data_IF_079147095087
#
_entry.id   IF_079147095087
#
_cell.length_a   1.000
_cell.length_b   1.000
_cell.length_c   1.000
_cell.angle_alpha   90.00
_cell.angle_beta   90.00
_cell.angle_gamma   90.00
#
_symmetry.space_group_name_H-M   'P 1'
#
loop_
_entity.id
_entity.type
_entity.pdbx_description
1 polymer ?
#
# COMPACT_ATOMS: atom_id res chain seq x y z
N UNK A 1 -11.88 37.44 19.84
CA UNK A 1 -11.17 36.38 20.18
C UNK A 1 -11.09 34.94 20.56
N UNK A 2 -12.38 34.50 20.66
CA UNK A 2 -13.41 33.47 20.38
C UNK A 2 -12.83 32.43 18.49
N UNK A 3 -12.93 33.24 17.53
CA UNK A 3 -12.88 32.61 16.22
C UNK A 3 -11.48 32.12 16.12
N UNK A 4 -10.48 32.56 17.06
CA UNK A 4 -9.25 31.74 16.33
C UNK A 4 -8.62 30.62 17.96
N UNK A 5 -9.49 30.90 18.82
CA UNK A 5 -9.36 29.64 19.80
C UNK A 5 -10.42 28.93 19.06
N UNK A 6 -11.34 28.81 18.39
CA UNK A 6 -12.33 27.61 18.03
C UNK A 6 -11.18 27.29 16.44
N UNK A 7 -10.54 28.23 15.72
CA UNK A 7 -9.60 27.48 14.60
C UNK A 7 -8.97 26.68 15.60
N UNK A 8 -7.90 26.93 16.18
CA UNK A 8 -6.78 26.42 17.29
C UNK A 8 -7.22 24.82 17.56
N UNK A 9 -8.96 24.85 17.81
CA UNK A 9 -8.99 23.44 18.65
C UNK A 9 -9.47 22.79 17.28
N UNK A 10 -10.33 23.51 16.55
CA UNK A 10 -10.10 22.42 15.02
C UNK A 10 -9.00 21.71 14.71
N UNK A 11 -8.29 22.81 14.57
CA UNK A 11 -6.85 21.84 13.91
C UNK A 11 -6.26 21.16 14.71
N UNK A 12 -6.14 21.19 15.97
CA UNK A 12 -5.17 20.29 16.85
C UNK A 12 -6.66 18.61 16.72
N UNK A 13 -8.13 18.98 16.98
CA UNK A 13 -8.66 17.70 16.71
C UNK A 13 -8.34 17.08 15.44
N UNK A 14 -8.64 18.17 14.01
CA UNK A 14 -7.96 17.23 12.87
C UNK A 14 -6.74 16.86 12.61
N UNK A 15 -5.82 17.17 13.12
CA UNK A 15 -4.67 16.06 13.46
C UNK A 15 -4.84 15.09 14.37
N UNK A 16 -5.93 15.06 15.39
CA UNK A 16 -5.58 13.49 16.32
C UNK A 16 -6.55 13.18 15.28
N UNK A 17 -7.73 13.30 14.58
CA UNK A 17 -8.16 12.29 14.13
C UNK A 17 -7.31 11.76 12.64
N UNK A 18 -6.80 12.18 12.04
CA UNK A 18 -5.56 12.53 10.81
C UNK A 18 -4.98 11.66 11.30
N UNK A 19 -4.13 11.75 12.69
CA UNK A 19 -3.16 10.29 13.55
C UNK A 19 -3.81 8.90 13.77
N UNK A 20 -5.11 8.94 14.11
CA UNK A 20 -6.15 7.85 14.72
C UNK A 20 -6.24 7.15 13.17
N UNK A 21 -7.08 7.88 12.31
CA UNK A 21 -7.48 7.18 10.57
C UNK A 21 -6.02 6.23 10.23
N UNK A 22 -4.76 6.64 11.05
CA UNK A 22 -3.47 6.47 10.35
C UNK A 22 -3.94 4.49 10.89
N UNK A 23 -3.82 4.03 12.05
CA UNK A 23 -4.31 2.90 12.34
C UNK A 23 -5.44 2.08 12.03
N UNK A 24 -6.60 2.02 11.40
CA UNK A 24 -7.53 1.73 10.66
C UNK A 24 -7.41 1.66 9.14
N UNK A 25 -6.16 2.30 8.69
CA UNK A 25 -6.22 2.32 7.38
C UNK A 25 -4.84 1.52 7.19
N UNK A 26 -3.76 1.49 7.80
CA UNK A 26 -3.01 0.30 8.14
C UNK A 26 -3.13 -0.84 8.35
N UNK A 27 -4.44 -1.14 8.92
CA UNK A 27 -5.44 -2.53 8.96
C UNK A 27 -5.56 -3.01 7.20
N UNK A 28 -6.09 -1.97 6.34
CA UNK A 28 -6.90 -2.07 5.22
C UNK A 28 -5.81 -2.23 3.96
N UNK A 29 -4.83 -1.29 4.38
CA UNK A 29 -3.19 -1.10 3.23
C UNK A 29 -2.38 -2.30 3.69
N UNK A 30 -1.99 -3.11 5.04
CA UNK A 30 -1.09 -4.37 5.59
C UNK A 30 -1.66 -5.07 4.69
N UNK A 31 -3.34 -5.39 4.94
CA UNK A 31 -4.24 -6.79 4.50
C UNK A 31 -4.00 -6.61 2.66
N UNK A 32 -4.52 -5.77 1.98
CA UNK A 32 -4.78 -5.56 0.91
C UNK A 32 -3.61 -5.63 -0.18
N UNK A 33 -2.35 -5.00 0.62
CA UNK A 33 -1.08 -5.39 -0.39
C UNK A 33 -0.69 -6.36 -0.54
N UNK A 34 -0.66 -7.15 0.50
CA UNK A 34 0.44 -8.66 1.08
C UNK A 34 -0.87 -9.56 0.94
N UNK A 35 -2.37 -9.59 0.48
CA UNK A 35 -2.88 -10.33 0.61
C UNK A 35 -4.06 -11.20 -0.80
N UNK A 36 -3.95 -9.95 -1.74
CA UNK A 36 -4.48 -10.13 -3.24
C UNK A 36 -3.47 -10.75 -4.21
N UNK A 37 -2.48 -11.16 -4.13
CA UNK A 37 -1.67 -12.09 -4.40
C UNK A 37 -2.26 -13.79 -4.45
N UNK A 38 -1.70 -13.75 -3.05
CA UNK A 38 -1.88 -15.17 -2.00
C UNK A 38 -3.04 -15.54 -2.39
N UNK A 39 -4.67 -14.36 -2.19
CA UNK A 39 -6.09 -15.15 -2.80
C UNK A 39 -6.07 -15.07 -4.34
N UNK A 40 -5.35 -14.87 -5.30
CA UNK A 40 -4.81 -14.74 -6.35
C UNK A 40 -4.72 -16.59 -6.83
N UNK A 41 -3.83 -16.70 -6.00
CA UNK A 41 -2.65 -18.18 -5.96
C UNK A 41 -3.49 -19.35 -5.56
N UNK A 42 -4.31 -18.75 -4.21
CA UNK A 42 -5.53 -19.66 -3.78
C UNK A 42 -6.32 -20.21 -5.14
N UNK A 43 -6.92 -18.92 -5.64
CA UNK A 43 -7.88 -18.90 -7.00
C UNK A 43 -7.12 -19.91 -7.93
N UNK A 44 -5.84 -20.16 -7.88
CA UNK A 44 -5.38 -20.62 -9.06
C UNK A 44 -4.26 -19.98 -10.31
N UNK A 45 -4.93 -18.63 -10.08
CA UNK A 45 -4.32 -17.99 -10.88
C UNK A 45 -3.13 -18.31 -11.63
N UNK A 46 -2.73 -18.37 -13.22
CA UNK A 46 -1.33 -18.66 -13.96
C UNK A 46 -0.18 -17.35 -13.40
N UNK A 47 0.84 -17.54 -13.89
CA UNK A 47 1.68 -16.50 -13.98
C UNK A 47 1.63 -14.84 -14.48
N UNK A 48 0.52 -15.34 -15.87
CA UNK A 48 0.24 -14.36 -17.15
C UNK A 48 -0.64 -13.47 -15.74
N UNK A 49 -1.72 -14.17 -15.32
CA UNK A 49 -2.92 -13.51 -14.36
C UNK A 49 -2.58 -12.61 -13.54
N UNK A 50 -1.45 -13.23 -12.41
CA UNK A 50 -0.85 -12.43 -11.39
C UNK A 50 0.10 -11.32 -11.73
N UNK A 51 0.75 -11.44 -12.83
CA UNK A 51 1.56 -10.18 -13.91
C UNK A 51 0.76 -8.99 -13.95
N UNK A 52 -1.11 -9.32 -15.12
CA UNK A 52 -1.91 -8.91 -15.26
C UNK A 52 -2.28 -8.00 -13.90
N UNK A 53 -3.30 -8.27 -12.74
CA UNK A 53 -3.17 -8.46 -11.37
C UNK A 53 -2.41 -7.01 -10.67
N UNK A 54 -0.98 -7.28 -11.50
CA UNK A 54 -0.18 -6.46 -10.30
C UNK A 54 0.68 -5.06 -11.30
N UNK A 55 0.27 -4.98 -12.53
CA UNK A 55 0.51 -3.99 -13.80
C UNK A 55 -0.50 -2.69 -13.78
N UNK A 56 -1.83 -3.92 -14.22
CA UNK A 56 -3.19 -3.13 -14.99
C UNK A 56 -3.33 -1.99 -13.47
N UNK A 57 -3.22 -2.05 -12.22
CA UNK A 57 -4.34 -1.68 -11.36
C UNK A 57 -2.79 -0.08 -10.61
N UNK A 58 -1.59 -0.49 -11.16
CA UNK A 58 -0.77 0.85 -11.42
C UNK A 58 -0.44 1.88 -12.60
N UNK A 59 -1.07 1.03 -13.67
CA UNK A 59 -1.34 2.14 -14.57
C UNK A 59 -2.43 2.77 -14.57
N UNK A 60 -3.52 2.48 -14.03
CA UNK A 60 -4.45 2.97 -13.61
C UNK A 60 -4.81 4.11 -12.90
N UNK A 61 -3.71 3.97 -11.61
CA UNK A 61 -3.45 4.37 -10.55
C UNK A 61 -2.51 6.02 -11.02
N UNK A 62 -1.52 5.16 -11.67
CA UNK A 62 -0.74 6.36 -12.74
C UNK A 62 -1.31 7.69 -13.20
N UNK A 63 -2.17 6.97 -14.02
CA UNK A 63 -3.20 8.11 -15.09
C UNK A 63 -4.57 8.71 -14.35
N UNK A 64 -5.00 8.00 -13.45
CA UNK A 64 -5.51 8.65 -12.58
C UNK A 64 -5.19 10.02 -11.58
N UNK A 65 -4.12 9.98 -11.29
CA UNK A 65 -3.24 10.83 -10.39
C UNK A 65 -3.07 12.38 -11.17
N UNK A 66 -2.89 11.74 -12.90
CA UNK A 66 -2.16 13.13 -13.74
C UNK A 66 -3.60 14.37 -13.57
N UNK A 67 -4.69 13.77 -13.16
CA UNK A 67 -5.51 14.33 -12.88
C UNK A 67 -6.15 14.63 -11.97
N UNK A 68 -5.85 14.50 -10.88
CA UNK A 68 -6.23 14.80 -9.19
C UNK A 68 -6.19 16.40 -9.51
N UNK A 69 -5.53 17.22 -9.50
CA UNK A 69 -5.09 18.62 -9.63
C UNK A 69 -6.51 19.53 -10.29
N UNK A 70 -6.63 18.89 -11.29
CA UNK A 70 -7.71 19.60 -12.20
C UNK A 70 -9.18 19.30 -11.42
N UNK A 71 -9.35 18.06 -10.84
CA UNK A 71 -10.47 17.24 -10.30
C UNK A 71 -10.59 18.28 -9.02
N UNK A 72 -9.64 18.38 -8.21
CA UNK A 72 -9.81 19.03 -6.75
C UNK A 72 -10.08 20.50 -7.05
N UNK A 73 -9.47 21.51 -8.09
CA UNK A 73 -9.80 22.65 -8.80
C UNK A 73 -11.52 22.65 -9.24
N UNK A 74 -11.91 21.64 -10.39
CA UNK A 74 -13.17 21.42 -10.30
C UNK A 74 -14.06 21.37 -8.69
N UNK A 75 -13.98 20.05 -8.41
CA UNK A 75 -14.58 20.34 -7.28
C UNK A 75 -14.90 21.02 -6.20
N UNK A 76 -13.80 21.99 -6.08
CA UNK A 76 -13.79 23.30 -5.00
C UNK A 76 -13.25 23.10 -3.68
N UNK A 77 -12.37 21.46 -3.53
CA UNK A 77 -12.99 21.14 -2.04
C UNK A 77 -11.95 19.81 -1.78
N UNK A 78 -10.63 19.37 -1.54
CA UNK A 78 -10.28 18.36 -1.35
C UNK A 78 -10.86 17.38 -0.32
N UNK A 79 -11.45 18.05 1.13
CA UNK A 79 -12.43 16.91 1.42
C UNK A 79 -13.51 15.71 0.45
N UNK A 80 -14.19 16.89 -0.22
CA UNK A 80 -15.33 16.73 -0.61
C UNK A 80 -14.69 15.36 -2.01
N UNK A 81 -13.85 15.43 -2.91
CA UNK A 81 -12.77 14.34 -3.18
C UNK A 81 -12.34 13.14 -2.23
N UNK A 82 -11.55 13.40 -1.48
CA UNK A 82 -10.98 12.41 -0.54
C UNK A 82 -12.27 11.41 0.03
N UNK A 83 -13.52 12.08 1.05
CA UNK A 83 -14.23 11.54 1.81
C UNK A 83 -14.92 10.07 1.05
N UNK A 84 -15.25 10.42 -0.24
CA UNK A 84 -15.91 9.85 -1.22
C UNK A 84 -14.89 8.65 -2.00
N UNK A 85 -13.77 8.69 -1.75
CA UNK A 85 -12.08 7.63 -2.85
C UNK A 85 -12.32 6.94 -1.32
N UNK A 86 -12.05 7.41 -0.12
CA UNK A 86 -12.15 6.27 0.75
C UNK A 86 -13.45 5.58 1.42
N UNK A 87 -14.49 5.89 1.05
CA UNK A 87 -15.68 5.01 0.78
C UNK A 87 -15.74 3.87 -0.08
N UNK A 88 -15.42 4.44 -1.20
CA UNK A 88 -15.70 3.50 -2.58
C UNK A 88 -13.98 3.12 -2.52
N UNK A 89 -13.05 3.05 -2.14
CA UNK A 89 -11.87 2.05 -1.51
C UNK A 89 -12.27 0.98 -0.74
N UNK A 90 -13.19 1.56 0.40
CA UNK A 90 -13.94 0.63 1.64
C UNK A 90 -14.63 -0.37 1.04
N UNK A 91 -15.67 0.32 -0.23
CA UNK A 91 -16.74 -0.72 -0.48
C UNK A 91 -16.27 -1.88 -2.12
N UNK A 92 -15.00 -0.86 -2.19
CA UNK A 92 -14.03 -2.26 -3.08
C UNK A 92 -13.23 -3.71 -2.18
N UNK A 93 -13.50 -3.48 -1.29
CA UNK A 93 -13.26 -4.65 -0.34
C UNK A 93 -14.43 -5.63 -0.49
N UNK A 94 -15.66 -5.55 -0.50
CA UNK A 94 -16.78 -6.13 -0.50
C UNK A 94 -16.85 -7.50 -1.61
N UNK A 95 -16.34 -6.98 -2.96
CA UNK A 95 -16.60 -7.89 -3.97
C UNK A 95 -15.12 -8.92 -4.26
N UNK A 96 -13.74 -8.45 -3.96
CA UNK A 96 -12.90 -9.04 -3.50
C UNK A 96 -13.11 -10.39 -2.27
N UNK A 97 -13.62 -9.54 -1.34
CA UNK A 97 -13.84 -10.48 -0.25
C UNK A 97 -14.75 -11.64 -0.43
N UNK A 98 -15.99 -11.30 -1.20
CA UNK A 98 -16.70 -12.24 -1.83
C UNK A 98 -16.41 -13.18 -2.99
N UNK A 99 -15.36 -12.71 -3.66
CA UNK A 99 -14.92 -13.43 -5.01
C UNK A 99 -14.29 -15.32 -4.71
N UNK A 100 -13.48 -14.97 -3.14
CA UNK A 100 -13.33 -17.13 -2.32
C UNK A 100 -14.68 -17.54 -2.59
N UNK A 101 -15.93 -16.94 -1.95
CA UNK A 101 -17.00 -17.61 -1.88
C UNK A 101 -18.10 -17.98 -3.31
N UNK A 102 -17.47 -17.35 -4.43
CA UNK A 102 -18.43 -17.38 -5.70
C UNK A 102 -17.97 -18.53 -6.20
N UNK A 103 -16.52 -18.63 -6.38
CA UNK A 103 -15.32 -19.83 -6.84
C UNK A 103 -15.74 -20.63 -5.97
N UNK A 104 -15.66 -21.09 -4.55
CA UNK A 104 -16.17 -22.16 -3.82
C UNK A 104 -17.33 -22.89 -4.06
N UNK A 105 -18.54 -21.74 -4.21
CA UNK A 105 -19.64 -22.43 -4.58
C UNK A 105 -20.05 -22.93 -5.75
N UNK A 106 -19.10 -22.65 -7.04
CA UNK A 106 -19.08 -22.97 -8.59
C UNK A 106 -19.86 -21.85 -8.96
N UNK A 107 -20.54 -20.65 -8.26
CA UNK A 107 -21.02 -19.99 -9.08
C UNK A 107 -20.17 -18.76 -10.27
N UNK A 108 -19.17 -18.68 -9.84
CA UNK A 108 -18.02 -18.26 -10.96
C UNK A 108 -16.79 -19.14 -10.92
N UNK A 109 -16.37 -19.83 -12.69
CA UNK A 109 -15.50 -20.58 -12.76
C UNK A 109 -14.07 -19.76 -12.61
N UNK A 110 -12.88 -20.36 -12.34
CA UNK A 110 -11.61 -19.55 -11.63
C UNK A 110 -11.19 -18.95 -12.89
N UNK A 111 -11.49 -19.13 -14.64
CA UNK A 111 -11.41 -18.35 -15.63
C UNK A 111 -12.33 -16.96 -16.09
N UNK A 112 -13.36 -16.74 -15.28
CA UNK A 112 -13.99 -15.58 -15.13
C UNK A 112 -13.46 -14.68 -14.08
N UNK A 113 -13.49 -15.58 -12.40
CA UNK A 113 -13.39 -14.98 -10.93
C UNK A 113 -12.40 -14.06 -11.03
N UNK A 114 -10.64 -14.55 -11.73
CA UNK A 114 -9.51 -13.40 -11.90
C UNK A 114 -9.39 -12.64 -12.28
N UNK A 115 -10.08 -12.15 -13.67
CA UNK A 115 -10.24 -11.24 -14.72
C UNK A 115 -11.21 -10.36 -13.59
N UNK A 116 -12.53 -10.75 -13.24
CA UNK A 116 -13.24 -10.25 -12.32
C UNK A 116 -12.61 -9.11 -11.06
N UNK A 117 -11.49 -10.41 -9.98
CA UNK A 117 -11.16 -9.82 -9.46
C UNK A 117 -9.86 -9.00 -9.48
N UNK A 118 -9.20 -8.89 -11.06
CA UNK A 118 -8.34 -8.20 -11.09
C UNK A 118 -9.19 -6.65 -11.55
N UNK A 119 -9.59 -6.77 -12.08
CA UNK A 119 -11.38 -5.45 -12.47
C UNK A 119 -11.53 -4.34 -10.77
N UNK A 120 -11.84 -5.42 -10.37
CA UNK A 120 -12.16 -5.26 -8.51
C UNK A 120 -10.90 -4.69 -8.17
N UNK A 121 -9.68 -4.73 -8.11
CA UNK A 121 -8.57 -4.66 -7.63
C UNK A 121 -8.15 -3.39 -8.41
N UNK A 122 -8.38 -3.32 -9.72
CA UNK A 122 -8.07 -2.09 -10.38
C UNK A 122 -8.86 -0.58 -9.87
N UNK A 123 -10.15 -0.98 -9.54
CA UNK A 123 -11.19 -0.10 -8.75
C UNK A 123 -10.84 0.48 -7.37
N UNK A 124 -10.56 -0.67 -6.72
CA UNK A 124 -9.67 -0.45 -5.05
C UNK A 124 -8.31 -0.06 -5.39
N UNK A 125 -8.00 -0.27 -6.07
CA UNK A 125 -6.15 0.69 -5.98
C UNK A 125 -6.66 2.06 -6.88
N UNK A 126 -7.10 2.43 -7.72
CA UNK A 126 -7.58 3.44 -8.27
C UNK A 126 -8.24 4.54 -6.96
N UNK A 127 -9.49 4.32 -6.61
CA UNK A 127 -9.83 4.66 -4.94
C UNK A 127 -9.23 5.05 -3.91
N UNK A 128 -8.12 4.28 -3.68
CA UNK A 128 -7.22 3.95 -2.80
C UNK A 128 -6.18 5.66 -2.84
N UNK A 129 -5.66 5.60 -4.13
CA UNK A 129 -4.46 6.28 -4.44
C UNK A 129 -5.09 7.94 -5.25
N UNK A 130 -6.04 8.07 -5.86
CA UNK A 130 -6.18 9.22 -6.79
C UNK A 130 -5.67 10.13 -5.87
N UNK A 131 -7.05 10.15 -4.62
CA UNK A 131 -7.19 11.09 -4.12
C UNK A 131 -6.04 11.85 -2.83
N UNK A 132 -5.06 10.79 -3.19
CA UNK A 132 -3.47 10.85 -2.56
C UNK A 132 -3.00 12.40 -2.26
N UNK A 133 -2.57 12.88 -3.37
CA UNK A 133 -2.21 14.11 -3.18
C UNK A 133 -2.62 15.47 -2.72
N UNK A 134 -4.18 15.56 -3.33
CA UNK A 134 -5.66 15.83 -1.96
C UNK A 134 -4.87 16.13 -0.76
N UNK A 135 -5.38 14.32 -0.42
CA UNK A 135 -5.06 14.14 1.10
C UNK A 135 -3.75 14.86 1.78
N UNK A 136 -2.38 14.89 0.79
CA UNK A 136 -1.09 14.81 1.44
C UNK A 136 -0.88 16.36 1.19
N UNK A 137 -1.28 17.09 0.21
CA UNK A 137 -1.72 18.92 0.37
C UNK A 137 -2.82 19.28 1.94
N UNK A 138 -4.16 18.91 1.78
CA UNK A 138 -4.82 19.65 2.82
C UNK A 138 -4.27 19.24 4.26
N UNK A 139 -3.28 18.19 4.49
CA UNK A 139 -3.31 17.64 6.02
C UNK A 139 -1.62 18.37 6.42
N UNK A 140 -0.94 18.68 5.19
CA UNK A 140 0.58 19.30 4.55
C UNK A 140 -0.04 21.12 5.43
N UNK A 141 -1.43 21.41 5.13
CA UNK A 141 -1.96 22.84 5.67
C UNK A 141 -2.22 23.13 6.88
N UNK A 142 -2.43 21.94 7.57
CA UNK A 142 -2.68 21.57 9.21
C UNK A 142 -1.71 21.66 9.83
N UNK A 143 -0.55 20.99 9.59
CA UNK A 143 0.73 20.82 10.59
C UNK A 143 1.64 21.48 10.04
N UNK A 144 2.22 22.63 11.22
CA UNK A 144 2.70 23.29 11.49
C UNK A 144 4.47 23.35 10.73
N UNK A 145 5.04 24.18 10.07
CA UNK A 145 6.44 23.72 9.56
C UNK A 145 7.61 23.04 10.00
N UNK A 146 7.80 24.12 11.46
CA UNK A 146 8.65 23.43 12.38
C UNK A 146 8.45 22.05 12.93
N UNK A 147 7.48 21.25 12.85
CA UNK A 147 6.70 19.95 13.21
C UNK A 147 5.96 18.69 11.95
N UNK A 148 6.28 19.27 10.81
CA UNK A 148 5.61 18.77 9.70
C UNK A 148 6.78 17.26 9.60
N UNK A 149 7.75 17.33 9.70
CA UNK A 149 8.94 15.62 9.79
C UNK A 149 8.29 15.25 10.82
N UNK A 150 8.33 15.57 12.20
CA UNK A 150 8.19 14.83 13.08
C UNK A 150 6.11 14.34 13.42
N UNK A 151 5.48 15.16 12.91
CA UNK A 151 4.12 14.65 12.94
C UNK A 151 3.75 13.60 11.71
N UNK A 152 4.69 13.78 10.57
CA UNK A 152 4.30 12.71 9.30
C UNK A 152 5.15 11.55 9.65
N UNK A 153 6.59 11.17 10.28
CA UNK A 153 7.23 10.53 10.84
C UNK A 153 6.53 9.24 11.74
N UNK A 154 5.96 10.01 12.74
CA UNK A 154 4.91 9.38 14.35
C UNK A 154 3.78 8.78 13.29
N UNK A 155 3.06 9.58 12.13
CA UNK A 155 1.88 8.68 11.73
C UNK A 155 2.19 7.48 10.49
N UNK A 156 3.38 8.03 10.02
CA UNK A 156 3.77 6.38 9.26
C UNK A 156 4.16 5.30 9.96
N UNK A 157 5.00 5.97 10.97
CA UNK A 157 5.66 4.85 11.98
C UNK A 157 4.16 3.72 12.88
N UNK A 158 2.88 4.81 12.87
CA UNK A 158 1.19 4.09 13.41
C UNK A 158 0.82 3.27 11.98
N UNK A 159 0.83 4.00 11.02
CA UNK A 159 0.56 3.05 9.91
C UNK A 159 1.23 1.86 9.44
N UNK A 160 2.47 1.94 9.50
CA UNK A 160 3.42 1.13 8.81
C UNK A 160 3.82 -0.28 10.58
N UNK A 161 3.15 0.10 11.75
CA UNK A 161 3.51 -0.69 12.51
C UNK A 161 2.44 -1.37 12.82
N UNK A 162 1.08 -0.58 12.15
CA UNK A 162 -0.52 -1.32 12.74
C UNK A 162 -0.27 -2.27 10.90
N UNK A 163 -0.08 -1.98 9.88
CA UNK A 163 0.23 -2.87 8.99
C UNK A 163 0.90 -4.02 8.78
N UNK A 164 2.36 -3.76 9.52
CA UNK A 164 3.01 -5.40 9.71
C UNK A 164 2.14 -5.99 10.84
N UNK A 165 1.58 -5.98 11.78
CA UNK A 165 0.97 -6.59 12.75
C UNK A 165 -0.37 -7.30 11.75
N UNK A 166 -0.95 -6.51 10.90
CA UNK A 166 -2.32 -7.15 10.07
C UNK A 166 -1.72 -7.90 9.44
N UNK A 167 -0.83 -7.88 9.20
CA UNK A 167 0.26 -8.58 7.83
C UNK A 167 0.12 -10.21 8.91
N UNK A 168 0.90 -10.31 9.93
CA UNK A 168 1.37 -11.56 10.63
C UNK A 168 -0.08 -11.96 11.01
N UNK A 169 -1.04 -10.75 11.53
CA UNK A 169 -2.73 -11.89 12.17
C UNK A 169 -3.19 -12.14 11.11
N UNK A 170 -2.92 -11.67 10.05
CA UNK A 170 -3.98 -12.09 8.64
C UNK A 170 -3.49 -13.47 8.10
N UNK A 171 -1.66 -13.62 8.06
CA UNK A 171 -1.20 -14.48 7.61
C UNK A 171 -1.35 -15.99 8.70
N UNK A 172 -1.22 -15.79 10.48
CA UNK A 172 -1.70 -16.49 11.49
C UNK A 172 -2.72 -17.29 11.44
N UNK A 173 -4.26 -16.42 10.83
CA UNK A 173 -5.63 -16.41 11.09
C UNK A 173 -5.17 -17.66 9.62
N UNK A 174 -5.32 -17.41 8.58
CA UNK A 174 -5.24 -18.14 7.10
C UNK A 174 -4.50 -19.69 7.19
N UNK A 175 -3.37 -19.45 7.76
CA UNK A 175 -2.69 -20.94 8.45
C UNK A 175 -3.02 -21.47 9.48
N UNK A 176 -3.77 -21.07 10.49
CA UNK A 176 -4.70 -21.64 11.84
C UNK A 176 -5.86 -22.38 10.87
N UNK A 177 -6.62 -21.52 9.73
CA UNK A 177 -7.75 -22.06 9.21
C UNK A 177 -7.88 -23.53 8.18
N UNK A 178 -6.36 -23.02 7.70
CA UNK A 178 -6.26 -23.74 6.77
C UNK A 178 -5.73 -25.32 7.31
N UNK A 179 -4.86 -25.38 8.16
CA UNK A 179 -4.32 -26.46 9.52
C UNK A 179 -5.62 -26.96 9.86
N UNK A 180 -6.56 -25.83 10.44
CA UNK A 180 -7.49 -26.12 11.81
C UNK A 180 -8.59 -27.84 10.77
N UNK A 181 -8.53 -27.41 9.36
CA UNK A 181 -9.72 -27.92 8.48
C UNK A 181 -9.14 -29.37 8.32
N UNK A 182 -7.61 -29.91 8.65
CA UNK A 182 -6.99 -31.30 8.12
C UNK A 182 -7.58 -31.78 8.76
N UNK A 183 -8.82 -33.05 8.66
CA UNK A 183 -9.73 -33.72 8.84
C UNK A 183 -11.02 -33.14 8.86
N UNK A 184 -11.35 -32.09 8.91
CA UNK A 184 -12.67 -31.68 9.29
C UNK A 184 -13.63 -32.16 8.16
N UNK A 185 -14.87 -31.23 8.28
CA UNK A 185 -16.02 -31.37 6.90
C UNK A 185 -15.35 -30.64 5.45
N UNK A 186 -14.54 -29.78 5.69
CA UNK A 186 -13.81 -28.93 4.47
C UNK A 186 -12.41 -28.76 4.04
N UNK A 187 -12.49 -29.12 2.78
CA UNK A 187 -11.34 -28.98 2.53
C UNK A 187 -10.02 -28.00 2.94
N UNK A 188 -9.06 -28.35 2.64
CA UNK A 188 -7.80 -26.73 2.88
C UNK A 188 -7.98 -25.58 1.96
N UNK A 189 -8.24 -26.40 1.15
CA UNK A 189 -8.40 -24.64 0.22
C UNK A 189 -9.84 -24.20 0.66
N UNK A 190 -11.01 -24.64 0.91
CA UNK A 190 -12.28 -24.36 0.91
C UNK A 190 -11.85 -23.42 2.24
N UNK A 191 -11.40 -24.13 2.99
CA UNK A 191 -10.83 -23.11 4.36
C UNK A 191 -10.15 -22.05 4.39
N UNK A 192 -9.10 -21.99 3.49
CA UNK A 192 -8.37 -21.31 3.52
C UNK A 192 -9.03 -19.77 2.31
N UNK A 193 -9.94 -20.18 1.52
CA UNK A 193 -10.98 -19.04 0.83
C UNK A 193 -11.60 -18.75 1.59
N UNK A 194 -12.47 -19.04 2.56
CA UNK A 194 -13.37 -18.49 4.05
C UNK A 194 -12.27 -17.62 4.60
N UNK A 195 -11.14 -18.26 4.90
CA UNK A 195 -10.06 -17.06 5.44
C UNK A 195 -9.77 -16.03 5.03
N UNK A 196 -9.56 -15.99 3.43
CA UNK A 196 -9.27 -14.67 2.87
C UNK A 196 -10.99 -13.78 2.91
N UNK A 197 -12.26 -14.76 2.66
CA UNK A 197 -12.86 -13.59 2.82
C UNK A 197 -13.18 -12.66 3.73
N UNK A 198 -12.82 -13.33 5.43
CA UNK A 198 -12.77 -13.20 6.65
C UNK A 198 -11.83 -11.62 6.73
N UNK A 199 -11.00 -12.26 6.18
CA UNK A 199 -9.56 -11.07 6.31
C UNK A 199 -10.00 -9.92 4.98
N UNK A 200 -10.57 -10.02 4.05
CA UNK A 200 -10.93 -8.83 3.38
C UNK A 200 -12.23 -7.89 3.92
N UNK A 201 -12.78 -8.82 4.39
CA UNK A 201 -14.13 -7.76 5.38
C UNK A 201 -13.36 -7.44 6.58
N UNK A 202 -12.94 -7.47 7.06
CA UNK A 202 -11.85 -6.80 8.10
C UNK A 202 -11.11 -5.57 7.46
N UNK A 203 -10.60 -6.11 6.74
CA UNK A 203 -9.99 -4.89 6.19
C UNK A 203 -10.51 -3.43 5.69
N UNK A 204 -11.79 -4.13 4.91
CA UNK A 204 -12.98 -2.97 4.35
C UNK A 204 -13.80 -2.41 5.30
N UNK A 205 -14.13 -3.13 6.96
CA UNK A 205 -14.50 -2.81 7.97
C UNK A 205 -14.02 -1.72 8.43
N UNK A 206 -12.18 -1.86 8.49
CA UNK A 206 -11.38 -0.90 9.07
C UNK A 206 -11.19 0.20 8.17
N UNK A 207 -11.32 0.36 6.81
CA UNK A 207 -11.22 0.83 5.82
C UNK A 207 -12.40 2.17 6.07
N UNK A 208 -13.47 1.82 6.17
CA UNK A 208 -14.48 2.35 6.64
C UNK A 208 -14.95 3.36 7.87
N UNK A 209 -13.64 2.68 8.88
CA UNK A 209 -13.42 3.14 10.48
C UNK A 209 -12.74 4.77 9.70
N UNK A 210 -11.88 4.47 9.15
CA UNK A 210 -10.85 5.41 8.58
C UNK A 210 -11.49 6.34 7.87
N UNK A 211 -12.43 6.28 6.84
CA UNK A 211 -13.03 6.65 6.24
C UNK A 211 -13.92 8.21 6.91
N UNK A 212 -14.44 7.15 8.46
CA UNK A 212 -15.62 7.94 9.36
C UNK A 212 -14.72 8.58 9.27
N UNK A 213 -13.23 8.91 10.40
CA UNK A 213 -12.13 9.87 10.88
C UNK A 213 -11.87 10.47 9.74
N UNK A 214 -11.83 10.22 9.11
CA UNK A 214 -11.68 11.60 7.67
C UNK A 214 -12.65 12.62 7.50
N UNK A 215 -13.77 12.08 7.54
CA UNK A 215 -14.97 12.86 7.86
C UNK A 215 -14.93 14.27 9.28
N UNK A 216 -14.17 13.59 9.87
CA UNK A 216 -13.82 14.89 10.88
C UNK A 216 -12.66 15.32 10.76
N UNK A 217 -11.91 15.66 9.77
CA UNK A 217 -11.12 16.09 9.63
C UNK A 217 -11.71 17.63 9.18
N UNK A 218 -11.11 18.63 9.69
CA UNK A 218 -11.12 20.50 8.82
C UNK A 218 -10.26 20.36 7.75
N UNK A 219 -11.09 21.17 6.79
CA UNK A 219 -10.32 21.68 5.60
C UNK A 219 -9.82 23.13 5.66
N UNK A 220 -8.83 23.29 5.67
CA UNK A 220 -8.36 24.82 5.39
C UNK A 220 -8.82 25.78 3.79
N UNK A 221 -8.93 26.49 3.81
CA UNK A 221 -9.35 26.99 2.67
C UNK A 221 -8.47 26.83 1.64
N UNK A 222 -8.86 26.47 0.73
CA UNK A 222 -8.42 26.09 -0.68
C UNK A 222 -7.82 27.60 -1.39
N UNK A 223 -6.71 27.71 -1.79
CA UNK A 223 -6.11 28.38 -1.98
C UNK A 223 -4.90 28.19 -3.31
N UNK A 224 -5.49 28.13 -4.88
CA UNK A 224 -5.48 28.22 -6.10
C UNK A 224 -4.29 29.43 -6.49
N UNK A 225 -3.50 29.08 -6.79
CA UNK A 225 -2.64 30.27 -7.87
C UNK A 225 -2.01 29.39 -8.89
N UNK A 226 -2.83 30.38 -10.24
CA UNK A 226 -2.35 29.90 -11.41
C UNK A 226 -0.74 29.60 -11.83
N UNK A 227 -0.01 30.89 -11.05
CA UNK A 227 1.61 30.66 -11.19
C UNK A 227 1.83 29.27 -11.10
N UNK A 228 1.59 28.63 -10.68
CA UNK A 228 1.86 26.87 -10.30
C UNK A 228 0.95 25.98 -11.16
N UNK A 229 0.17 26.25 -12.49
CA UNK A 229 0.04 25.46 -13.19
C UNK A 229 1.33 24.98 -14.05
N UNK A 230 1.32 23.26 -13.82
CA UNK A 230 2.66 22.92 -14.99
C UNK A 230 2.21 21.75 -15.54
N UNK A 231 1.60 21.65 -16.92
CA UNK A 231 1.52 20.09 -17.35
C UNK A 231 2.45 18.87 -17.84
N UNK A 232 1.79 18.19 -18.11
CA UNK A 232 2.70 16.47 -18.25
C UNK A 232 3.48 16.62 -19.50
N UNK A 233 3.08 17.50 -20.40
CA UNK A 233 3.78 17.66 -21.74
C UNK A 233 5.09 19.05 -20.97
N UNK A 234 4.78 19.63 -20.63
CA UNK A 234 5.70 20.84 -19.86
C UNK A 234 6.90 20.03 -19.54
N UNK A 235 6.62 18.77 -18.04
CA UNK A 235 7.48 18.26 -17.88
C UNK A 235 8.48 17.32 -18.81
N UNK A 236 7.56 16.08 -19.55
CA UNK A 236 8.27 15.73 -20.27
C UNK A 236 9.38 16.64 -21.59
N UNK A 237 8.71 17.34 -22.16
CA UNK A 237 9.91 18.41 -22.53
C UNK A 237 11.27 19.02 -21.71
N UNK A 238 10.70 19.55 -20.66
CA UNK A 238 12.07 19.68 -19.53
C UNK A 238 12.52 18.65 -19.02
N UNK A 239 12.22 17.51 -18.96
CA UNK A 239 12.75 16.54 -18.15
C UNK A 239 13.91 16.29 -18.28
N UNK A 240 14.64 16.22 -19.53
CA UNK A 240 16.27 15.89 -19.70
C UNK A 240 16.75 16.50 -18.88
N UNK A 241 16.86 17.93 -19.18
CA UNK A 241 17.25 18.68 -18.85
C UNK A 241 17.60 19.14 -17.40
N UNK A 242 16.63 18.82 -16.18
CA UNK A 242 16.61 18.98 -14.98
C UNK A 242 16.75 17.67 -14.00
N UNK A 243 17.38 18.34 -13.25
CA UNK A 243 17.63 17.30 -11.67
C UNK A 243 16.47 16.28 -11.56
N UNK A 244 15.55 17.31 -11.72
CA UNK A 244 14.08 16.32 -11.60
C UNK A 244 13.74 15.24 -12.25
N UNK A 245 14.04 15.44 -13.51
CA UNK A 245 13.05 14.68 -14.64
C UNK A 245 14.49 13.49 -14.88
N UNK A 246 15.72 14.09 -14.18
CA UNK A 246 16.76 12.64 -13.89
C UNK A 246 16.37 11.80 -12.66
N UNK A 247 16.01 12.41 -11.64
CA UNK A 247 15.32 12.21 -10.06
C UNK A 247 14.40 10.77 -11.09
N UNK A 248 13.39 11.67 -11.89
CA UNK A 248 11.87 10.49 -12.49
C UNK A 248 12.56 9.48 -13.07
N UNK A 249 13.60 9.65 -13.96
CA UNK A 249 13.78 8.83 -14.85
C UNK A 249 14.79 7.17 -14.08
N UNK A 250 15.20 7.59 -13.25
CA UNK A 250 16.42 6.88 -12.28
C UNK A 250 15.27 5.70 -11.33
N UNK A 251 13.90 6.81 -10.65
CA UNK A 251 13.24 5.87 -9.91
C UNK A 251 11.91 5.27 -10.82
N UNK A 252 11.62 5.45 -12.33
CA UNK A 252 10.98 4.91 -12.78
C UNK A 252 12.19 3.87 -13.17
N UNK A 253 13.13 3.83 -13.94
CA UNK A 253 14.31 2.05 -14.18
C UNK A 253 14.25 1.29 -12.52
N UNK A 254 14.60 1.69 -11.64
CA UNK A 254 14.46 1.28 -10.78
C UNK A 254 12.99 0.39 -9.59
N UNK A 255 12.16 1.17 -10.19
CA UNK A 255 10.70 0.22 -10.22
C UNK A 255 10.48 -0.45 -10.98
N UNK A 256 10.80 -0.19 -12.72
CA UNK A 256 10.44 -1.32 -13.70
C UNK A 256 11.37 -2.77 -13.10
N UNK A 257 12.49 -2.35 -12.91
CA UNK A 257 13.01 -3.40 -12.43
C UNK A 257 12.75 -4.64 -11.29
N UNK A 258 12.83 -3.78 -10.52
CA UNK A 258 11.95 -4.63 -9.07
C UNK A 258 10.79 -5.12 -9.52
N UNK A 259 9.36 -4.66 -10.52
CA UNK A 259 8.39 -4.85 -10.51
C UNK A 259 8.18 -5.92 -11.38
N UNK A 260 9.67 -6.19 -12.08
CA UNK A 260 9.85 -7.41 -13.50
C UNK A 260 9.57 -8.83 -12.42
N UNK A 261 10.01 -8.68 -11.07
CA UNK A 261 9.89 -10.32 -10.16
C UNK A 261 9.06 -9.69 -9.11
N UNK A 262 8.89 -8.44 -8.31
CA UNK A 262 8.65 -9.14 -7.10
C UNK A 262 7.52 -9.17 -6.59
N UNK A 263 5.97 -8.99 -7.78
CA UNK A 263 4.43 -9.63 -7.64
C UNK A 263 5.34 -11.65 -7.60
N UNK A 264 5.91 -11.71 -8.06
CA UNK A 264 6.22 -13.22 -8.18
C UNK A 264 6.88 -13.91 -7.30
N UNK A 265 7.10 -13.61 -5.99
CA UNK A 265 7.67 -13.80 -5.06
C UNK A 265 6.91 -14.40 -3.82
N UNK A 266 5.71 -13.90 -4.02
CA UNK A 266 4.52 -14.23 -3.23
C UNK A 266 3.96 -15.72 -4.19
N UNK A 267 4.10 -15.92 -5.47
CA UNK A 267 3.83 -16.81 -5.89
C UNK A 267 4.77 -18.13 -6.25
N UNK A 268 5.91 -17.81 -5.82
CA UNK A 268 7.20 -18.44 -5.69
C UNK A 268 7.19 -19.20 -4.31
N UNK A 269 6.92 -18.37 -2.96
CA UNK A 269 6.69 -18.48 -1.94
C UNK A 269 5.81 -19.41 -1.44
N UNK A 270 4.55 -19.15 -2.02
CA UNK A 270 3.79 -20.19 -1.85
C UNK A 270 3.09 -21.24 -2.80
N UNK A 271 3.21 -21.43 -3.48
CA UNK A 271 2.92 -21.83 -5.09
C UNK A 271 3.93 -23.10 -5.16
N UNK A 272 5.22 -22.43 -5.56
CA UNK A 272 6.43 -23.27 -5.51
C UNK A 272 7.55 -23.94 -4.50
N UNK A 273 7.36 -23.20 -3.74
CA UNK A 273 7.97 -23.57 -2.39
C UNK A 273 6.70 -24.28 -1.75
N UNK A 274 5.33 -23.85 -1.65
CA UNK A 274 4.32 -24.51 -0.69
C UNK A 274 4.97 -24.12 0.70
N UNK A 275 5.41 -22.48 0.88
CA UNK A 275 5.22 -22.28 2.07
C UNK A 275 3.76 -21.83 2.86
N UNK A 276 3.16 -22.19 3.87
CA UNK A 276 2.80 -21.84 4.81
C UNK A 276 1.97 -20.37 4.77
N UNK A 277 1.04 -19.66 5.08
CA UNK A 277 0.66 -18.28 5.12
C UNK A 277 1.56 -17.54 6.05
N UNK A 278 1.37 -18.64 7.44
CA UNK A 278 2.20 -18.30 8.02
C UNK A 278 4.04 -17.61 7.94
N UNK A 279 4.42 -18.52 7.49
CA UNK A 279 5.68 -18.22 6.81
C UNK A 279 5.69 -17.47 5.63
N UNK A 280 4.87 -17.24 5.10
CA UNK A 280 4.93 -16.35 4.39
C UNK A 280 5.04 -14.85 4.86
N UNK A 281 3.67 -14.88 5.56
CA UNK A 281 3.58 -13.76 6.50
C UNK A 281 4.50 -13.16 7.21
N UNK A 282 5.33 -14.56 7.97
CA UNK A 282 6.53 -13.74 8.50
C UNK A 282 7.60 -13.17 7.87
N UNK A 283 8.21 -13.87 6.88
CA UNK A 283 9.25 -13.64 6.09
C UNK A 283 8.23 -11.83 5.31
N UNK A 284 7.38 -11.70 4.62
CA UNK A 284 6.89 -10.32 4.52
C UNK A 284 7.29 -9.14 5.69
N UNK A 285 6.15 -9.63 6.76
CA UNK A 285 6.04 -8.77 8.19
C UNK A 285 7.97 -8.53 8.59
N UNK A 286 9.03 -9.21 8.27
CA UNK A 286 10.20 -9.20 8.90
C UNK A 286 10.82 -7.88 7.50
N UNK A 287 10.58 -7.82 6.50
CA UNK A 287 11.33 -7.16 5.38
C UNK A 287 10.88 -5.47 5.74
N UNK A 288 8.86 -5.61 5.89
CA UNK A 288 8.72 -4.23 5.92
C UNK A 288 8.91 -3.57 7.46
N UNK A 289 9.44 -4.74 8.62
CA UNK A 289 9.57 -4.35 10.07
C UNK A 289 10.98 -3.31 9.98
N UNK A 290 11.70 -4.21 9.21
CA UNK A 290 13.22 -3.48 8.82
C UNK A 290 13.43 -2.49 8.35
N UNK A 291 12.40 -2.68 7.11
CA UNK A 291 12.19 -0.77 6.46
C UNK A 291 11.60 0.12 7.29
N UNK A 292 10.77 -0.19 7.97
CA UNK A 292 10.39 0.44 9.33
C UNK A 292 11.26 1.10 10.29
N UNK A 293 12.18 0.42 10.45
CA UNK A 293 12.97 0.43 11.83
C UNK A 293 14.25 0.92 11.27
N UNK A 294 14.76 0.73 9.77
CA UNK A 294 16.00 1.41 9.28
C UNK A 294 15.35 2.79 8.77
N UNK A 295 14.29 3.26 8.40
CA UNK A 295 14.01 4.69 8.08
C UNK A 295 14.53 6.07 9.04
N UNK A 296 14.27 5.34 10.28
CA UNK A 296 15.08 6.71 11.03
C UNK A 296 16.36 6.64 10.86
N UNK A 297 17.22 5.72 10.69
CA UNK A 297 18.76 5.65 10.50
C UNK A 297 19.12 5.98 9.31
N UNK A 298 18.35 5.98 7.97
CA UNK A 298 18.42 6.64 7.18
C UNK A 298 18.42 8.29 6.93
N UNK A 299 16.90 8.22 7.46
CA UNK A 299 16.58 10.03 7.66
C UNK A 299 17.98 10.48 8.58
N UNK A 300 18.39 9.86 9.26
CA UNK A 300 19.33 10.82 10.33
C UNK A 300 20.79 10.69 9.27
N UNK A 301 20.97 10.00 8.61
CA UNK A 301 22.41 9.47 7.91
C UNK A 301 22.29 10.32 6.64
N UNK A 302 20.68 10.98 5.92
CA UNK A 302 20.62 11.59 5.03
C UNK A 302 20.43 13.33 5.29
N UNK A 303 20.30 13.55 6.87
CA UNK A 303 20.76 15.32 7.04
C UNK A 303 22.71 14.93 7.31
N UNK A 304 23.46 14.37 7.34
CA UNK A 304 24.65 14.64 7.32
C UNK A 304 24.77 14.35 6.13
N UNK A 305 24.73 13.49 4.77
CA UNK A 305 25.73 13.20 3.77
C UNK A 305 25.01 13.09 2.81
N UNK A 306 23.25 14.19 2.64
CA UNK A 306 22.56 14.42 1.77
C UNK A 306 21.88 13.11 1.42
N UNK A 307 20.39 13.49 0.98
CA UNK A 307 19.66 12.73 0.09
C UNK A 307 20.26 11.46 -0.80
N UNK A 308 21.14 12.24 -1.70
CA UNK A 308 21.08 11.30 -2.94
C UNK A 308 22.25 10.16 -2.31
N UNK A 309 22.70 10.39 -1.49
CA UNK A 309 24.41 9.36 -1.24
C UNK A 309 23.46 7.77 -0.63
N UNK A 310 22.64 8.83 0.36
CA UNK A 310 21.53 7.28 1.16
C UNK A 310 21.01 6.71 0.01
N UNK A 311 20.51 7.47 -1.00
CA UNK A 311 19.24 6.98 -2.21
C UNK A 311 20.36 5.66 -2.97
N UNK A 312 21.69 6.12 -3.36
CA UNK A 312 22.82 5.64 -4.08
C UNK A 312 23.13 4.20 -3.48
N UNK A 313 23.23 4.46 -2.16
CA UNK A 313 23.82 3.24 -1.46
C UNK A 313 22.71 2.72 -1.31
N UNK A 314 21.25 2.70 -0.74
CA UNK A 314 20.24 1.52 -0.91
C UNK A 314 20.01 1.25 -2.49
N UNK A 315 19.93 1.81 -3.36
CA UNK A 315 19.49 1.40 -4.63
C UNK A 315 20.33 0.42 -5.25
N UNK A 316 21.89 0.32 -4.65
CA UNK A 316 23.34 -0.23 -5.35
C UNK A 316 22.52 -1.57 -4.35
N UNK A 317 21.86 -1.91 -3.00
CA UNK A 317 21.33 -3.26 -2.21
C UNK A 317 20.37 -4.20 -2.96
N UNK A 318 19.74 -3.56 -3.88
CA UNK A 318 18.37 -4.09 -3.87
C UNK A 318 18.33 -5.01 -5.26
N UNK A 319 19.70 -4.69 -6.30
CA UNK A 319 19.74 -5.68 -7.58
C UNK A 319 20.18 -7.14 -6.67
N UNK A 320 21.05 -7.17 -5.50
CA UNK A 320 21.57 -8.10 -4.74
C UNK A 320 20.69 -9.24 -4.07
N UNK A 321 19.41 -8.18 -4.03
CA UNK A 321 18.42 -9.07 -3.02
C UNK A 321 18.31 -10.42 -4.05
N UNK A 322 17.20 -10.29 -4.92
CA UNK A 322 16.79 -11.36 -5.91
C UNK A 322 17.67 -12.74 -6.10
N UNK A 323 19.13 -12.23 -6.65
CA UNK A 323 20.30 -13.16 -6.51
C UNK A 323 20.81 -13.68 -5.44
N UNK A 324 20.11 -12.94 -4.25
CA UNK A 324 20.29 -14.31 -2.42
C UNK A 324 19.46 -15.32 -2.54
N UNK A 325 17.90 -15.24 -3.19
CA UNK A 325 17.24 -16.08 -3.42
C UNK A 325 17.32 -17.45 -4.05
N UNK A 326 18.46 -17.29 -4.96
CA UNK A 326 18.87 -18.66 -5.45
C UNK A 326 19.88 -19.29 -4.93
N UNK A 327 20.59 -19.20 -3.81
CA UNK A 327 21.35 -19.49 -3.29
C UNK A 327 20.62 -20.87 -2.28
N UNK A 328 19.68 -20.39 -1.37
CA UNK A 328 18.90 -21.33 -0.26
C UNK A 328 17.29 -21.05 -0.19
N UNK A 329 16.59 -21.87 -0.13
CA UNK A 329 15.37 -21.36 -0.21
C UNK A 329 14.80 -22.26 1.33
N UNK A 330 15.55 -21.83 2.38
CA UNK A 330 15.57 -22.19 3.79
C UNK A 330 15.24 -21.29 4.56
N UNK A 331 14.07 -21.41 5.44
CA UNK A 331 13.11 -20.21 5.37
C UNK A 331 13.85 -19.53 6.55
N UNK A 332 15.16 -20.24 7.58
CA UNK A 332 15.91 -19.29 8.73
C UNK A 332 16.84 -18.12 7.21
N UNK A 333 17.56 -18.82 6.35
CA UNK A 333 18.18 -18.17 5.67
C UNK A 333 17.30 -16.99 4.66
N UNK A 334 16.24 -17.16 4.09
CA UNK A 334 15.15 -16.37 3.62
C UNK A 334 15.19 -15.60 4.66
N UNK A 335 14.91 -15.69 6.29
CA UNK A 335 14.68 -14.15 7.08
C UNK A 335 15.66 -13.48 7.36
N UNK A 336 17.24 -13.44 7.13
CA UNK A 336 18.15 -13.13 7.26
C UNK A 336 18.28 -12.21 5.39
N UNK A 337 17.62 -13.04 4.77
CA UNK A 337 17.58 -12.27 3.45
C UNK A 337 16.35 -10.90 3.42
N UNK A 338 15.42 -11.05 4.24
CA UNK A 338 14.57 -10.23 4.18
C UNK A 338 14.89 -9.02 5.38
N UNK A 339 15.72 -9.61 5.97
CA UNK A 339 15.98 -7.86 7.19
C UNK A 339 16.75 -7.26 6.12
N UNK A 340 18.02 -8.04 5.34
CA UNK A 340 18.53 -7.37 4.05
C UNK A 340 17.67 -6.21 3.34
N UNK A 341 16.55 -6.77 3.11
CA UNK A 341 15.75 -6.21 2.20
C UNK A 341 15.06 -5.28 2.67
N UNK A 342 14.46 -4.70 3.70
CA UNK A 342 14.17 -4.38 4.50
C UNK A 342 15.15 -3.28 4.74
N UNK A 343 16.19 -3.42 5.19
CA UNK A 343 17.01 -2.25 5.38
C UNK A 343 17.66 -1.33 3.99
N UNK A 344 17.60 -2.29 2.73
CA UNK A 344 17.65 -1.50 1.60
C UNK A 344 16.69 -0.70 1.12
N UNK A 345 15.41 -1.52 1.28
CA UNK A 345 13.98 -0.84 0.83
C UNK A 345 13.83 1.05 1.96
N UNK A 346 14.06 0.72 3.36
CA UNK A 346 14.09 1.84 4.03
C UNK A 346 14.67 3.30 3.83
N UNK A 347 15.37 3.02 2.62
CA UNK A 347 16.48 4.15 2.53
C UNK A 347 16.37 4.48 1.18
N UNK A 348 15.61 3.98 0.22
CA UNK A 348 14.83 4.33 -1.22
C UNK A 348 13.39 4.88 -1.00
#
# INVERSE_FOLDING_TARGET
>A
MDSIAVLKKKVKDSLRFAFLEGAPAGIALGIMDNFVNPLAVALGASNVQIGVLNSLPRLFVSLSQLKTADLVERVGSRRRLIVPAVFLHALSFLPIALMPFLVANTLLSPGVALPLLTLGYVWCMVSAHFAGPAWGSMLSDLVPVRRRGSYFGRRERLLGFVSVLSVFLAGYYLNWRETSASGGLLTKKEAALFGFFVVFLVAGSARVISGYLMTLIYEPPLRIKEEHYFSFWDFLRRAPEGNFGRYVAFVAVIHFAVLMSGPFFSVFMLRDLGFSYLTYSVLVAVAQTFALLSGPFWGKYADKVGNLRVLRICSCILPFLPILWVFSQDVRYLFFVQILSGIGWGGV
#
